data_IF_717512831520
#
_entry.id   IF_717512831520
#
_cell.length_a   1.000
_cell.length_b   1.000
_cell.length_c   1.000
_cell.angle_alpha   90.00
_cell.angle_beta   90.00
_cell.angle_gamma   90.00
#
_symmetry.space_group_name_H-M   'P 1'
#
loop_
_entity.id
_entity.type
_entity.pdbx_description
1 polymer ?
#
# COMPACT_ATOMS: atom_id res chain seq x y z
N UNK A 1 -48.86 7.78 66.41
CA UNK A 1 -47.51 7.27 66.49
C UNK A 1 -47.41 6.09 64.51
N UNK A 2 -46.42 6.54 64.33
CA UNK A 2 -45.69 6.03 62.90
C UNK A 2 -46.68 4.98 62.59
N UNK A 3 -46.35 5.09 60.97
CA UNK A 3 -45.55 4.50 59.94
C UNK A 3 -45.39 4.99 58.69
N UNK A 4 -43.90 5.80 58.23
CA UNK A 4 -43.86 5.82 56.93
C UNK A 4 -44.12 4.52 55.84
N UNK A 5 -44.31 5.56 54.63
CA UNK A 5 -44.36 4.75 53.23
C UNK A 5 -43.65 5.52 52.57
N UNK A 6 -42.53 5.29 51.83
CA UNK A 6 -41.76 5.91 51.83
C UNK A 6 -41.98 6.36 49.76
N UNK A 7 -41.08 6.90 48.82
CA UNK A 7 -41.42 7.19 47.58
C UNK A 7 -41.53 6.40 46.54
N UNK A 8 -42.39 6.07 45.96
CA UNK A 8 -42.42 4.92 44.80
C UNK A 8 -42.42 6.32 43.25
N UNK A 9 -41.05 5.76 42.80
CA UNK A 9 -41.00 5.80 41.40
C UNK A 9 -41.26 6.86 40.48
N UNK A 10 -39.82 7.77 40.11
CA UNK A 10 -39.42 7.52 38.92
C UNK A 10 -38.17 7.72 38.20
N UNK A 11 -36.90 7.31 37.87
CA UNK A 11 -36.31 7.57 37.94
C UNK A 11 -35.78 6.66 36.09
N UNK A 12 -37.11 7.10 35.23
CA UNK A 12 -37.12 7.57 34.15
C UNK A 12 -36.78 8.68 33.14
N UNK A 13 -35.61 9.21 32.97
CA UNK A 13 -35.14 10.35 32.66
C UNK A 13 -33.79 10.18 32.44
N UNK A 14 -33.32 9.05 32.37
CA UNK A 14 -31.30 8.89 31.79
C UNK A 14 -31.70 7.62 30.68
N UNK A 15 -32.35 7.51 29.52
CA UNK A 15 -32.19 6.54 28.70
C UNK A 15 -32.57 7.03 27.59
N UNK A 16 -31.98 8.02 26.89
CA UNK A 16 -32.02 8.32 25.58
C UNK A 16 -30.85 8.94 24.62
N UNK A 17 -29.39 8.58 25.67
CA UNK A 17 -28.26 9.26 24.67
C UNK A 17 -27.46 8.00 24.52
N UNK A 18 -27.74 6.88 24.74
CA UNK A 18 -26.59 5.89 24.07
C UNK A 18 -26.93 5.17 22.97
N UNK A 19 -27.41 5.92 22.03
CA UNK A 19 -27.38 5.53 20.27
C UNK A 19 -26.85 5.29 19.27
N UNK A 20 -25.71 6.23 19.29
CA UNK A 20 -24.87 6.55 18.33
C UNK A 20 -23.38 5.74 18.25
N UNK A 21 -23.07 5.02 18.95
CA UNK A 21 -21.29 5.18 18.92
C UNK A 21 -20.88 3.34 18.35
N UNK A 22 -21.71 2.71 17.39
CA UNK A 22 -21.06 1.25 16.73
C UNK A 22 -21.43 1.95 14.89
N UNK A 23 -21.19 2.74 15.05
CA UNK A 23 -21.24 3.25 13.26
C UNK A 23 -19.64 2.41 12.81
N UNK A 24 -19.83 0.78 12.72
CA UNK A 24 -18.33 0.40 12.02
C UNK A 24 -18.36 0.74 10.87
N UNK A 25 -17.51 1.87 10.50
CA UNK A 25 -17.08 2.12 9.53
C UNK A 25 -16.12 0.67 8.83
N UNK A 26 -16.31 0.15 7.98
CA UNK A 26 -15.70 -1.07 7.57
C UNK A 26 -15.62 -0.30 6.14
N UNK A 27 -14.66 0.03 6.24
CA UNK A 27 -14.08 0.50 4.43
C UNK A 27 -14.69 -0.83 3.49
N UNK A 28 -14.99 -1.15 2.45
CA UNK A 28 -14.89 -2.41 1.35
C UNK A 28 -13.32 -2.60 1.33
N UNK A 29 -13.20 -4.20 1.88
CA UNK A 29 -11.94 -4.07 1.93
C UNK A 29 -11.94 -4.87 0.60
N UNK A 30 -10.65 -4.51 -0.19
CA UNK A 30 -10.82 -5.30 -1.65
C UNK A 30 -10.80 -6.31 -1.47
N UNK A 31 -11.94 -6.81 -2.93
CA UNK A 31 -12.36 -8.58 -3.07
C UNK A 31 -10.75 -9.11 -3.15
N UNK A 32 -10.61 -10.73 -3.17
CA UNK A 32 -9.23 -10.92 -3.87
C UNK A 32 -9.36 -11.03 -5.02
N UNK A 33 -10.05 -11.15 -5.65
CA UNK A 33 -10.36 -10.91 -6.92
C UNK A 33 -9.58 -9.66 -8.12
N UNK A 34 -10.08 -8.48 -7.22
CA UNK A 34 -10.13 -7.00 -7.37
C UNK A 34 -8.55 -7.01 -7.41
N UNK A 35 -8.13 -7.16 -5.85
CA UNK A 35 -6.86 -7.25 -5.65
C UNK A 35 -6.08 -7.96 -6.64
N UNK A 36 -6.10 -8.99 -7.25
CA UNK A 36 -5.32 -9.63 -8.24
C UNK A 36 -5.69 -9.06 -9.21
N UNK A 37 -6.97 -8.58 -9.88
CA UNK A 37 -6.33 -7.45 -11.27
C UNK A 37 -5.89 -6.06 -10.84
N UNK A 38 -5.53 -5.86 -9.95
CA UNK A 38 -4.91 -4.67 -9.54
C UNK A 38 -3.33 -5.32 -9.96
N UNK A 39 -3.06 -5.88 -8.81
CA UNK A 39 -1.40 -6.65 -9.26
C UNK A 39 -1.48 -6.94 -10.44
N UNK A 40 -1.84 -7.39 -11.66
CA UNK A 40 -1.77 -7.73 -12.91
C UNK A 40 -1.56 -6.37 -13.71
N UNK A 41 -1.97 -5.37 -13.10
CA UNK A 41 -2.06 -4.37 -14.02
C UNK A 41 -0.77 -3.29 -13.64
N UNK A 42 -0.33 -3.37 -12.14
CA UNK A 42 0.80 -3.21 -11.60
C UNK A 42 2.16 -3.87 -11.95
N UNK A 43 1.99 -5.18 -12.33
CA UNK A 43 2.99 -5.70 -12.96
C UNK A 43 3.34 -5.20 -14.56
N UNK A 44 1.99 -4.81 -14.98
CA UNK A 44 2.09 -4.74 -16.47
C UNK A 44 2.85 -3.18 -16.88
N UNK A 45 2.26 -2.29 -15.35
CA UNK A 45 2.86 -0.62 -15.45
C UNK A 45 4.52 -0.62 -15.06
N UNK A 46 4.60 -1.52 -14.32
CA UNK A 46 6.11 -1.69 -13.71
C UNK A 46 7.07 -2.13 -15.03
N UNK A 47 6.83 -2.71 -15.62
CA UNK A 47 7.35 -2.95 -16.78
C UNK A 47 7.96 -1.79 -17.91
N UNK A 48 6.49 -1.44 -18.25
CA UNK A 48 6.38 -0.12 -19.35
C UNK A 48 7.40 0.32 -18.37
N UNK A 49 7.23 1.22 -17.53
CA UNK A 49 7.78 2.34 -16.62
C UNK A 49 9.26 1.68 -16.76
N UNK A 50 9.83 0.68 -16.37
CA UNK A 50 11.15 0.26 -16.35
C UNK A 50 11.56 0.23 -17.85
N UNK A 51 11.31 -0.54 -19.16
CA UNK A 51 11.48 -0.17 -20.37
C UNK A 51 11.87 0.97 -20.66
N UNK A 52 10.42 2.02 -20.75
CA UNK A 52 11.00 3.25 -20.81
C UNK A 52 12.55 4.09 -20.29
N UNK A 53 12.15 3.93 -18.94
CA UNK A 53 13.40 4.14 -18.47
C UNK A 53 14.85 4.25 -19.14
N UNK A 54 15.07 2.17 -18.98
CA UNK A 54 16.29 2.15 -19.58
C UNK A 54 16.82 2.59 -21.30
N UNK A 55 15.21 2.83 -21.47
CA UNK A 55 15.62 3.17 -23.33
C UNK A 55 16.30 4.90 -23.44
N UNK A 56 15.84 5.72 -22.44
CA UNK A 56 16.04 7.19 -22.05
C UNK A 56 17.07 7.24 -21.24
N UNK A 57 17.48 6.07 -20.50
CA UNK A 57 18.79 6.54 -19.30
C UNK A 57 20.08 5.06 -19.80
N UNK A 58 20.73 5.84 -21.15
CA UNK A 58 21.69 4.50 -21.50
C UNK A 58 22.60 4.55 -21.11
N UNK A 59 23.31 3.40 -20.36
CA UNK A 59 24.57 3.38 -20.20
C UNK A 59 24.90 3.38 -18.55
N UNK A 60 23.45 4.02 -17.59
CA UNK A 60 23.38 4.20 -15.72
C UNK A 60 23.34 2.29 -16.04
N UNK A 61 24.88 2.24 -14.74
CA UNK A 61 24.54 0.92 -14.26
C UNK A 61 23.32 0.96 -12.99
N UNK A 62 22.75 -0.30 -12.69
CA UNK A 62 21.80 -0.51 -11.11
C UNK A 62 23.31 -0.51 -10.19
N UNK A 63 22.54 0.20 -8.91
CA UNK A 63 23.48 0.45 -7.89
C UNK A 63 22.81 -0.70 -7.09
N UNK A 64 23.89 -1.39 -6.03
CA UNK A 64 23.51 -2.21 -4.95
C UNK A 64 23.49 -1.32 -3.49
N UNK A 65 23.54 -0.40 -3.68
CA UNK A 65 23.88 0.91 -2.59
C UNK A 65 22.08 1.01 -2.02
N UNK A 66 21.27 0.93 -3.13
CA UNK A 66 19.64 1.23 -2.76
C UNK A 66 18.87 -0.35 -3.12
N UNK A 67 18.16 -0.29 -2.07
CA UNK A 67 17.28 -1.32 -1.91
C UNK A 67 15.38 -0.94 -1.90
N UNK A 68 15.08 -1.87 -2.53
CA UNK A 68 13.41 -1.35 -2.31
C UNK A 68 12.78 -2.88 -1.09
N UNK A 69 12.55 -2.36 0.01
CA UNK A 69 11.53 -3.49 0.75
C UNK A 69 10.46 -3.78 0.26
N UNK A 70 10.76 -5.10 -0.31
CA UNK A 70 9.24 -5.55 -1.27
C UNK A 70 8.21 -6.02 -0.47
N UNK A 71 8.80 -6.82 0.90
CA UNK A 71 8.32 -7.85 1.62
C UNK A 71 8.30 -7.69 2.89
N UNK A 72 7.69 -7.63 3.64
CA UNK A 72 7.43 -7.58 4.91
C UNK A 72 7.79 -8.93 5.39
N UNK A 73 8.95 -8.54 6.33
CA UNK A 73 9.14 -9.73 7.48
C UNK A 73 8.38 -10.21 8.53
N UNK A 74 7.81 -11.77 8.71
CA UNK A 74 7.36 -12.49 9.09
C UNK A 74 5.42 -12.25 8.96
N UNK A 75 5.47 -11.34 8.14
CA UNK A 75 3.96 -11.43 7.62
C UNK A 75 3.18 -12.55 6.53
N UNK A 76 2.03 -13.29 6.89
CA UNK A 76 1.59 -13.82 6.03
C UNK A 76 0.82 -13.33 4.69
N UNK A 77 0.65 -13.92 3.58
CA UNK A 77 -0.63 -13.46 2.54
C UNK A 77 -1.44 -13.64 2.95
N UNK A 78 -2.11 -12.62 2.37
CA UNK A 78 -1.70 -11.86 0.96
C UNK A 78 -1.21 -10.45 1.64
N UNK A 79 -0.51 -10.22 2.55
CA UNK A 79 -0.30 -8.82 3.15
C UNK A 79 0.93 -8.68 3.28
N UNK A 80 1.80 -9.97 2.53
CA UNK A 80 3.38 -9.87 2.83
C UNK A 80 4.21 -8.90 1.82
N UNK A 81 3.10 -8.52 1.06
CA UNK A 81 4.02 -7.30 0.13
C UNK A 81 3.87 -5.86 0.56
N UNK A 82 4.79 -4.80 0.95
CA UNK A 82 5.11 -3.68 1.42
C UNK A 82 4.75 -2.71 0.44
N UNK A 83 3.53 -2.67 0.41
CA UNK A 83 3.04 -1.69 -0.51
C UNK A 83 3.20 -0.07 -0.27
N UNK A 84 3.31 0.20 1.16
CA UNK A 84 3.81 1.47 1.80
C UNK A 84 4.61 1.92 1.51
N UNK A 85 6.10 1.28 1.49
CA UNK A 85 7.09 0.93 1.67
C UNK A 85 7.82 1.51 -0.15
N UNK A 86 6.58 0.62 -1.07
CA UNK A 86 6.80 0.91 -2.26
C UNK A 86 6.78 2.08 -2.77
N UNK A 87 5.28 2.07 -2.07
CA UNK A 87 4.69 3.83 -2.50
C UNK A 87 5.53 4.99 -2.34
N UNK A 88 6.33 5.17 -0.80
CA UNK A 88 7.00 5.81 -0.83
C UNK A 88 8.50 6.51 -1.87
N UNK A 89 8.57 4.98 -1.97
CA UNK A 89 9.70 5.22 -2.70
C UNK A 89 9.44 5.77 -4.08
N UNK A 90 7.84 5.28 -4.73
CA UNK A 90 7.46 5.61 -6.15
C UNK A 90 7.26 7.16 -6.40
N UNK A 91 7.08 7.35 -4.51
CA UNK A 91 6.81 9.01 -4.31
C UNK A 91 7.97 10.17 -4.69
N UNK A 92 9.06 9.51 -4.30
CA UNK A 92 10.13 10.15 -4.08
C UNK A 92 10.60 10.10 -5.37
N UNK A 93 10.28 9.12 -5.90
CA UNK A 93 11.08 9.25 -7.86
C UNK A 93 9.81 10.37 -8.53
N UNK A 94 9.13 10.01 -8.28
CA UNK A 94 7.78 10.75 -9.06
C UNK A 94 8.02 12.17 -9.13
N UNK A 95 8.57 13.02 -7.90
CA UNK A 95 9.12 14.20 -7.76
C UNK A 95 10.45 14.45 -8.06
N UNK A 96 11.05 13.71 -8.55
CA UNK A 96 12.57 13.39 -9.80
C UNK A 96 12.19 12.83 -10.71
N UNK A 97 11.48 12.72 -11.12
CA UNK A 97 10.60 12.66 -13.10
C UNK A 97 9.21 12.20 -12.79
N UNK A 98 8.68 13.20 -13.12
CA UNK A 98 6.61 12.76 -12.73
C UNK A 98 6.40 12.31 -14.88
N UNK A 99 5.32 10.90 -14.79
CA UNK A 99 5.33 10.18 -15.96
C UNK A 99 3.69 9.98 -15.62
N UNK A 100 3.15 10.01 -16.76
CA UNK A 100 1.44 9.32 -16.62
C UNK A 100 1.46 8.12 -15.86
N UNK A 101 2.43 7.07 -16.40
CA UNK A 101 2.63 5.88 -15.81
C UNK A 101 3.04 5.62 -14.06
N UNK A 102 3.49 6.54 -13.77
CA UNK A 102 3.78 6.56 -12.62
C UNK A 102 2.95 7.41 -11.62
N UNK A 103 1.95 7.98 -12.25
CA UNK A 103 0.62 8.43 -11.69
C UNK A 103 -0.07 7.25 -11.49
N UNK A 104 -0.54 6.52 -12.68
CA UNK A 104 -1.13 5.10 -12.23
C UNK A 104 -0.60 4.16 -11.41
N UNK A 105 0.73 4.07 -11.47
CA UNK A 105 1.21 3.10 -10.40
C UNK A 105 0.69 3.64 -8.82
N UNK A 106 0.97 4.48 -8.48
CA UNK A 106 1.03 5.30 -7.04
C UNK A 106 -0.70 5.36 -7.05
N UNK A 107 -1.65 5.44 -7.70
CA UNK A 107 -3.29 4.86 -7.94
C UNK A 107 -3.56 3.84 -7.24
N UNK A 108 -3.08 2.77 -8.32
CA UNK A 108 -3.16 1.54 -7.83
C UNK A 108 -2.45 0.93 -6.64
N UNK A 109 -1.42 1.62 -6.13
CA UNK A 109 -1.14 0.98 -4.78
C UNK A 109 -1.69 1.91 -3.68
N UNK A 110 -2.72 2.90 -3.90
CA UNK A 110 -3.56 3.71 -3.56
C UNK A 110 -4.48 2.92 -2.88
N UNK A 111 -5.25 2.09 -4.04
CA UNK A 111 -6.14 1.02 -4.20
C UNK A 111 -5.65 -0.40 -3.27
N UNK A 112 -4.15 -0.28 -2.90
CA UNK A 112 -4.22 -1.76 -2.02
C UNK A 112 -3.81 -0.87 -0.93
N UNK A 113 -3.65 -0.06 -0.35
CA UNK A 113 -3.17 0.50 0.71
C UNK A 113 -4.36 -0.15 1.99
N UNK A 114 -3.60 -0.64 3.16
CA UNK A 114 -4.34 -0.65 4.53
C UNK A 114 -4.13 1.08 5.07
N UNK A 115 -5.18 0.92 6.45
CA UNK A 115 -5.04 2.50 6.88
C UNK A 115 -4.07 2.50 7.75
N UNK A 116 -3.36 2.09 7.73
CA UNK A 116 -1.96 2.13 9.45
C UNK A 116 -0.94 2.19 8.95
N UNK A 117 -0.67 2.27 7.53
CA UNK A 117 1.46 2.16 7.32
C UNK A 117 1.57 3.49 7.48
N UNK A 118 2.68 3.17 8.51
CA UNK A 118 3.52 4.44 8.78
C UNK A 118 4.09 5.00 7.75
N UNK A 119 4.37 6.23 7.20
CA UNK A 119 5.31 6.95 6.16
C UNK A 119 6.55 6.81 6.60
N UNK A 120 7.60 6.18 5.98
CA UNK A 120 8.78 6.37 6.22
C UNK A 120 9.05 7.40 5.30
N UNK A 121 9.84 8.20 5.90
CA UNK A 121 10.65 8.84 5.23
C UNK A 121 12.12 8.90 4.26
N UNK A 122 12.05 8.72 3.30
CA UNK A 122 12.89 8.55 2.63
C UNK A 122 14.01 9.67 1.45
N UNK A 123 15.23 10.02 2.06
CA UNK A 123 16.12 10.83 0.84
C UNK A 123 16.62 10.49 -0.06
N UNK A 124 16.23 11.51 -1.11
CA UNK A 124 16.62 11.10 -2.38
C UNK A 124 18.36 11.32 -2.30
N UNK A 125 18.97 10.26 -2.94
CA UNK A 125 20.57 10.87 -3.07
C UNK A 125 20.72 12.48 -3.71
N UNK A 126 22.06 12.54 -3.89
CA UNK A 126 22.32 14.28 -4.29
C UNK A 126 23.09 13.27 -5.75
N UNK A 127 23.02 14.26 -6.82
CA UNK A 127 23.74 14.68 -7.97
C UNK A 127 23.14 14.29 -9.57
N UNK A 128 23.23 14.08 -10.16
CA UNK A 128 22.46 13.70 -11.39
C UNK A 128 23.19 12.20 -11.72
N UNK A 129 24.25 11.77 -11.73
CA UNK A 129 24.27 10.07 -12.20
C UNK A 129 23.87 9.26 -10.67
N UNK A 130 23.76 9.70 -9.47
CA UNK A 130 23.26 8.90 -8.35
C UNK A 130 21.68 8.93 -8.44
N UNK A 131 21.11 10.23 -9.10
CA UNK A 131 20.20 10.47 -9.36
C UNK A 131 19.25 9.01 -9.98
N UNK A 132 20.25 8.90 -11.09
CA UNK A 132 19.47 7.89 -12.22
C UNK A 132 19.97 6.71 -12.00
N UNK A 133 20.86 6.49 -11.14
CA UNK A 133 21.23 5.29 -10.23
C UNK A 133 19.87 4.32 -9.63
N UNK A 134 19.55 5.12 -8.38
CA UNK A 134 18.84 5.16 -7.85
C UNK A 134 17.31 4.80 -8.24
N UNK A 135 16.69 5.85 -9.41
CA UNK A 135 16.03 5.37 -9.87
C UNK A 135 15.60 4.15 -11.10
N UNK A 136 16.91 3.90 -11.92
CA UNK A 136 16.94 2.69 -12.30
C UNK A 136 17.17 1.82 -11.45
N UNK A 137 17.52 1.45 -10.17
CA UNK A 137 17.55 0.38 -9.53
C UNK A 137 15.83 0.08 -8.90
N UNK A 138 15.75 1.37 -8.34
CA UNK A 138 14.25 0.94 -7.34
C UNK A 138 13.13 0.72 -8.72
N UNK A 139 13.47 1.46 -9.78
CA UNK A 139 12.24 0.48 -11.15
C UNK A 139 12.49 -0.76 -11.53
N UNK A 140 13.74 -1.36 -11.25
CA UNK A 140 13.89 -3.13 -11.53
C UNK A 140 13.64 -3.68 -10.37
N UNK A 141 14.11 -3.35 -9.48
CA UNK A 141 13.22 -4.33 -7.93
C UNK A 141 11.60 -4.17 -8.49
N UNK A 142 11.08 -2.79 -8.03
CA UNK A 142 9.94 -2.77 -7.94
C UNK A 142 8.98 -3.69 -9.45
N UNK A 143 9.97 -3.29 -10.50
CA UNK A 143 9.34 -4.82 -11.38
C UNK A 143 9.28 -6.17 -11.00
N UNK A 144 10.50 -6.44 -10.34
CA UNK A 144 10.53 -7.72 -9.84
C UNK A 144 9.23 -8.25 -8.88
N UNK A 145 9.33 -7.04 -7.37
CA UNK A 145 8.27 -7.66 -6.45
C UNK A 145 6.86 -7.81 -6.95
N UNK A 146 6.82 -6.85 -8.32
CA UNK A 146 5.35 -7.19 -9.22
C UNK A 146 4.95 -8.82 -9.37
N UNK A 147 6.18 -8.93 -10.37
CA UNK A 147 6.29 -10.57 -10.70
C UNK A 147 6.19 -11.47 -9.10
N UNK A 148 7.07 -11.47 -8.35
CA UNK A 148 7.02 -12.13 -7.19
C UNK A 148 5.39 -12.16 -6.65
N UNK A 149 5.03 -10.65 -6.46
CA UNK A 149 3.23 -10.81 -6.02
C UNK A 149 2.32 -11.48 -6.95
N UNK A 150 2.40 -11.72 -8.21
CA UNK A 150 1.89 -12.57 -9.06
C UNK A 150 1.65 -13.71 -9.18
N UNK A 151 2.76 -14.17 -8.34
CA UNK A 151 3.22 -15.86 -8.15
C UNK A 151 2.42 -15.73 -6.85
N UNK A 152 2.65 -15.34 -5.80
CA UNK A 152 1.72 -15.98 -4.66
C UNK A 152 0.51 -16.06 -4.77
N UNK A 153 0.25 -15.13 -5.64
CA UNK A 153 -1.32 -15.28 -5.80
C UNK A 153 -1.87 -16.19 -6.27
N UNK A 154 -1.59 -16.03 -7.54
CA UNK A 154 -1.47 -18.02 -8.43
C UNK A 154 -1.61 -18.90 -7.61
N UNK A 155 -0.53 -18.67 -6.32
CA UNK A 155 -0.57 -20.28 -5.69
C UNK A 155 -1.42 -20.28 -4.89
N UNK A 156 -1.77 -18.80 -4.34
CA UNK A 156 -3.23 -19.37 -3.45
C UNK A 156 -4.17 -19.70 -3.72
N UNK A 157 -4.68 -19.06 -5.16
CA UNK A 157 -5.94 -19.32 -5.97
C UNK A 157 -5.68 -20.67 -6.54
N UNK A 158 -4.87 -21.56 -6.71
CA UNK A 158 -4.64 -22.80 -6.17
C UNK A 158 -4.74 -23.76 -5.55
N UNK A 159 -4.59 -23.11 -3.99
CA UNK A 159 -4.81 -24.19 -3.05
C UNK A 159 -6.13 -23.85 -2.31
N UNK A 160 -6.83 -23.03 -2.93
CA UNK A 160 -8.59 -22.73 -1.99
C UNK A 160 -9.29 -23.63 -3.04
N UNK A 161 -8.96 -24.09 -4.32
CA UNK A 161 -10.14 -24.56 -5.18
C UNK A 161 -9.87 -26.25 -5.00
#
# INVERSE_FOLDING_TARGET
>A
MVSRAGPTTSALFLLCCVGSWLTSHTFPTLGPTERGKIFKELRSLSKTLLEDYVKEEKGVPTSQSYTLPCLIPDAQPPNNINISAIQTYLQTISQLRDTTTMGEIIEHLDKLKFQDASKTNISAPTGTLEHKRFILTILTQFSECMELASKLLNSEAQRAG
#
